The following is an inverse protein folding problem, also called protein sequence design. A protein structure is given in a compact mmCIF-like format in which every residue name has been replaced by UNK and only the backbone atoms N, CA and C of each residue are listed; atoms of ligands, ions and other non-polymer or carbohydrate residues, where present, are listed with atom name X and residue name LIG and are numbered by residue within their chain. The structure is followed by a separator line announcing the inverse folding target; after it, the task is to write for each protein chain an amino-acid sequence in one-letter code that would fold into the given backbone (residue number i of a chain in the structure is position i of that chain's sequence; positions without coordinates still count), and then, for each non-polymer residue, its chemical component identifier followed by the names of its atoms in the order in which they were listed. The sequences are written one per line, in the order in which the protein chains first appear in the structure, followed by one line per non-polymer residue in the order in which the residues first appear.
data_IF_813628105517
#
_entry.id   IF_813628105517
#
_cell.length_a   1.000
_cell.length_b   1.000
_cell.length_c   1.000
_cell.angle_alpha   90.00
_cell.angle_beta   90.00
_cell.angle_gamma   90.00
#
_symmetry.space_group_name_H-M   'P 1'
#
loop_
_entity.id
_entity.type
_entity.pdbx_description
1 polymer ?
#
# COMPACT_ATOMS: atom_id res chain seq x y z
N UNK A 1 29.42 -2.85 -36.35
CA UNK A 1 30.22 -3.77 -35.60
C UNK A 1 28.87 -4.37 -34.50
N UNK A 2 28.69 -5.61 -34.83
CA UNK A 2 28.04 -6.01 -33.82
C UNK A 2 28.66 -7.24 -32.81
N UNK A 3 28.17 -6.86 -31.90
CA UNK A 3 28.18 -7.49 -30.39
C UNK A 3 28.92 -9.07 -30.37
N UNK A 4 30.07 -8.96 -29.91
CA UNK A 4 30.71 -10.42 -29.46
C UNK A 4 29.52 -11.20 -28.83
N UNK A 5 29.70 -12.78 -28.81
CA UNK A 5 28.56 -13.49 -28.18
C UNK A 5 28.98 -13.65 -26.59
N UNK A 6 30.07 -13.30 -26.09
CA UNK A 6 30.97 -12.96 -24.86
C UNK A 6 30.00 -11.63 -24.27
N UNK A 7 29.96 -10.69 -25.09
CA UNK A 7 29.46 -9.29 -24.83
C UNK A 7 27.75 -9.48 -24.72
N UNK A 8 27.20 -9.75 -25.48
CA UNK A 8 25.44 -10.23 -25.34
C UNK A 8 25.20 -11.19 -24.24
N UNK A 9 26.03 -11.90 -23.67
CA UNK A 9 26.05 -13.22 -22.26
C UNK A 9 26.49 -11.63 -21.44
N UNK A 10 27.47 -10.85 -21.31
CA UNK A 10 27.49 -10.40 -20.08
C UNK A 10 27.00 -9.09 -19.98
N UNK A 11 26.17 -8.62 -21.06
CA UNK A 11 25.24 -7.52 -21.14
C UNK A 11 23.40 -8.07 -20.21
N UNK A 12 23.61 -9.40 -21.08
CA UNK A 12 22.23 -9.93 -20.23
C UNK A 12 22.26 -10.29 -18.78
N UNK A 13 23.43 -10.95 -18.23
CA UNK A 13 23.46 -11.42 -17.09
C UNK A 13 23.72 -10.13 -16.34
N UNK A 14 24.22 -8.72 -16.85
CA UNK A 14 24.55 -7.83 -15.56
C UNK A 14 23.04 -7.05 -15.82
N UNK A 15 22.11 -6.91 -17.44
CA UNK A 15 21.24 -6.74 -17.04
C UNK A 15 19.92 -6.85 -15.99
N UNK A 16 20.18 -8.53 -15.83
CA UNK A 16 19.09 -9.23 -15.40
C UNK A 16 19.62 -9.55 -14.05
N UNK A 17 20.48 -9.29 -13.05
CA UNK A 17 21.28 -9.93 -12.56
C UNK A 17 20.56 -10.13 -11.35
N UNK A 18 19.56 -9.03 -10.82
CA UNK A 18 18.90 -9.45 -9.79
C UNK A 18 18.05 -10.75 -10.37
N UNK A 19 17.20 -10.42 -11.10
CA UNK A 19 16.46 -11.86 -11.55
C UNK A 19 16.76 -13.00 -11.24
N UNK A 20 18.16 -13.32 -11.75
CA UNK A 20 19.01 -14.42 -11.74
C UNK A 20 19.21 -14.81 -10.26
N UNK A 21 20.07 -13.85 -9.74
CA UNK A 21 19.87 -13.94 -7.98
C UNK A 21 18.33 -14.52 -7.46
N UNK A 22 17.76 -13.89 -7.94
CA UNK A 22 16.47 -14.10 -7.34
C UNK A 22 15.83 -15.70 -7.23
N UNK A 23 15.82 -15.78 -8.76
CA UNK A 23 16.09 -17.57 -9.33
C UNK A 23 16.36 -18.51 -8.77
N UNK A 24 17.67 -18.32 -8.53
CA UNK A 24 18.77 -19.15 -8.08
C UNK A 24 18.44 -18.96 -6.34
N UNK A 25 18.21 -18.02 -5.64
CA UNK A 25 17.72 -18.04 -4.28
C UNK A 25 16.23 -19.09 -4.06
N UNK A 26 15.17 -19.03 -4.55
CA UNK A 26 13.90 -19.80 -4.80
C UNK A 26 14.32 -21.27 -5.34
N UNK A 27 15.88 -21.94 -6.03
CA UNK A 27 15.76 -22.85 -6.44
C UNK A 27 16.08 -23.91 -5.25
N UNK A 28 17.19 -22.96 -4.86
CA UNK A 28 18.82 -23.45 -3.40
C UNK A 28 16.78 -23.74 -2.70
N UNK A 29 16.27 -22.60 -2.19
CA UNK A 29 15.14 -22.70 -1.24
C UNK A 29 14.30 -23.56 -1.54
N UNK A 30 13.45 -24.06 -2.84
CA UNK A 30 12.83 -25.38 -2.81
C UNK A 30 13.71 -26.53 -2.90
N UNK A 31 15.02 -26.86 -3.06
CA UNK A 31 15.63 -27.81 -2.89
C UNK A 31 16.06 -28.18 -1.23
N UNK A 32 16.69 -27.37 -0.52
CA UNK A 32 16.56 -27.05 0.88
C UNK A 32 15.44 -27.78 1.86
N UNK A 33 14.25 -26.90 1.76
CA UNK A 33 12.67 -26.90 2.12
C UNK A 33 11.84 -27.51 1.65
N UNK A 34 11.33 -29.05 2.41
CA UNK A 34 10.62 -29.75 2.17
C UNK A 34 9.10 -28.78 1.76
N UNK A 35 9.10 -28.19 2.64
CA UNK A 35 7.57 -27.76 2.37
C UNK A 35 8.10 -26.14 1.79
N UNK A 36 8.73 -25.65 0.94
CA UNK A 36 8.28 -24.17 -0.10
C UNK A 36 7.54 -24.71 -1.09
N UNK A 37 7.58 -25.74 -1.72
CA UNK A 37 6.47 -25.78 -2.81
C UNK A 37 5.08 -26.32 -2.35
N UNK A 38 4.93 -26.64 -1.33
CA UNK A 38 3.78 -27.11 -0.99
C UNK A 38 2.56 -25.55 -0.81
N UNK A 39 1.75 -26.19 -1.71
CA UNK A 39 -0.17 -25.33 -1.70
C UNK A 39 -0.18 -24.24 -0.51
N UNK A 40 0.15 -24.46 0.40
CA UNK A 40 -0.26 -24.05 1.86
C UNK A 40 0.87 -22.61 1.59
N UNK A 41 2.46 -23.10 1.57
CA UNK A 41 3.21 -22.26 1.37
C UNK A 41 2.72 -21.05 0.32
N UNK A 42 2.65 -21.39 -1.43
CA UNK A 42 2.06 -20.83 -2.05
C UNK A 42 1.02 -20.10 -2.00
N UNK A 43 0.03 -20.36 -1.08
CA UNK A 43 -1.41 -19.63 -0.76
C UNK A 43 -0.66 -18.02 0.17
N UNK A 44 0.44 -18.53 1.04
CA UNK A 44 0.71 -17.44 2.18
C UNK A 44 1.73 -16.34 1.53
N UNK A 45 2.40 -16.85 0.21
CA UNK A 45 3.28 -15.89 -0.60
C UNK A 45 2.20 -15.60 -1.08
N UNK A 46 0.94 -15.80 -1.49
CA UNK A 46 -0.21 -14.94 -2.43
C UNK A 46 -1.23 -13.84 -1.63
N UNK A 47 -0.68 -14.17 -0.26
CA UNK A 47 -1.97 -13.57 0.13
C UNK A 47 -0.78 -12.46 1.19
N UNK A 48 0.56 -12.47 1.74
CA UNK A 48 1.61 -11.38 1.62
C UNK A 48 1.73 -10.19 0.20
N UNK A 49 1.70 -10.85 -0.71
CA UNK A 49 2.11 -10.31 -1.87
C UNK A 49 0.62 -9.44 -2.28
N UNK A 50 -0.64 -9.85 -1.97
CA UNK A 50 -1.99 -9.41 -1.67
C UNK A 50 -1.86 -7.95 -1.50
N UNK A 51 -1.45 -8.38 0.22
CA UNK A 51 -1.73 -6.49 1.21
C UNK A 51 -0.67 -5.60 0.72
N UNK A 52 0.92 -5.94 0.17
CA UNK A 52 1.82 -5.25 -0.62
C UNK A 52 1.56 -5.00 -2.17
N UNK A 53 0.66 -5.43 -2.93
CA UNK A 53 0.27 -5.18 -3.75
C UNK A 53 -0.77 -3.91 -3.87
N UNK A 54 -1.89 -4.15 -2.91
CA UNK A 54 -2.90 -3.22 -2.12
C UNK A 54 -2.37 -2.07 -1.92
N UNK A 55 -0.87 -1.84 -1.12
CA UNK A 55 -0.54 -0.92 -1.13
C UNK A 55 0.25 0.23 -2.37
N UNK A 56 1.15 -0.63 -2.72
CA UNK A 56 1.56 -0.31 -4.22
C UNK A 56 1.03 0.42 -5.17
N UNK A 57 -0.68 -0.14 -5.50
CA UNK A 57 -1.59 0.49 -5.93
C UNK A 57 -1.68 1.73 -5.58
N UNK A 58 -1.89 2.06 -4.00
CA UNK A 58 -2.21 3.33 -3.38
C UNK A 58 -1.55 3.86 -3.92
N UNK A 59 0.14 3.59 -3.87
CA UNK A 59 0.89 4.73 -3.86
C UNK A 59 1.22 5.25 -5.30
N UNK A 60 0.85 4.13 -6.30
CA UNK A 60 1.32 4.00 -7.72
C UNK A 60 0.68 5.24 -8.55
N UNK A 61 0.08 6.10 -8.05
CA UNK A 61 -0.52 7.13 -8.71
C UNK A 61 0.43 8.55 -8.14
N UNK A 62 0.85 8.43 -7.16
CA UNK A 62 1.64 9.79 -6.33
C UNK A 62 3.37 9.17 -7.82
N UNK A 63 3.43 8.44 -7.73
CA UNK A 63 4.70 7.86 -8.67
C UNK A 63 4.46 8.75 -9.97
N UNK A 64 3.78 7.74 -10.59
CA UNK A 64 3.15 8.30 -11.91
C UNK A 64 2.97 9.84 -12.14
N UNK A 65 2.81 10.87 -11.07
CA UNK A 65 3.30 11.81 -10.82
C UNK A 65 4.28 12.52 -10.48
N UNK A 66 5.45 11.84 -10.62
CA UNK A 66 6.69 12.40 -10.44
C UNK A 66 6.87 12.13 -8.89
N UNK A 67 5.87 12.38 -8.01
CA UNK A 67 5.30 12.10 -6.44
C UNK A 67 6.31 11.41 -6.24
N UNK A 68 6.78 12.25 -4.29
CA UNK A 68 6.93 10.13 -3.44
C UNK A 68 6.52 10.38 -2.20
N UNK A 69 6.14 9.36 -2.31
CA UNK A 69 4.85 9.59 -1.03
C UNK A 69 5.93 8.27 0.32
N UNK A 70 6.30 8.94 0.92
CA UNK A 70 6.75 8.10 2.52
C UNK A 70 5.90 7.79 3.26
N UNK A 71 4.85 8.76 3.53
CA UNK A 71 4.01 8.09 4.67
C UNK A 71 3.25 7.44 4.99
N UNK A 72 2.83 6.46 3.46
CA UNK A 72 1.97 5.32 3.12
C UNK A 72 2.47 4.11 3.97
N UNK A 73 3.54 4.37 4.19
CA UNK A 73 3.97 2.55 5.26
C UNK A 73 3.29 3.24 6.87
N UNK A 74 3.38 4.21 7.27
CA UNK A 74 2.76 4.37 8.78
C UNK A 74 1.50 5.12 8.60
N UNK A 75 1.18 5.34 7.73
CA UNK A 75 -0.62 5.10 7.52
C UNK A 75 -0.87 4.33 7.20
N UNK A 76 -0.61 3.11 7.12
CA UNK A 76 -0.97 1.88 7.29
C UNK A 76 -1.18 1.17 8.66
N UNK A 77 0.22 1.68 9.42
CA UNK A 77 0.34 0.90 10.43
C UNK A 77 -0.81 1.87 11.30
N UNK A 78 -1.14 2.87 11.32
CA UNK A 78 -1.80 3.90 11.86
C UNK A 78 -3.48 3.56 11.94
N UNK A 79 -3.71 2.82 10.30
CA UNK A 79 -5.30 2.70 10.18
C UNK A 79 -5.25 1.12 10.78
N UNK A 80 -4.27 -0.14 10.96
CA UNK A 80 -4.41 -0.93 11.81
C UNK A 80 -4.39 -0.50 12.95
N UNK A 81 -4.00 0.32 13.92
CA UNK A 81 -4.30 0.77 15.04
C UNK A 81 -5.60 0.99 15.68
N UNK A 82 -6.10 2.10 14.54
CA UNK A 82 -7.27 2.54 14.64
C UNK A 82 -8.28 1.14 14.46
N UNK A 83 -7.99 0.14 13.51
CA UNK A 83 -8.62 -0.69 13.53
C UNK A 83 -8.90 -1.57 14.62
N UNK A 84 -7.48 -1.83 15.45
CA UNK A 84 -7.26 -2.68 16.47
C UNK A 84 -7.99 -2.30 17.85
N UNK A 85 -7.81 -0.78 17.98
CA UNK A 85 -8.59 -0.38 18.78
C UNK A 85 -10.65 -0.21 19.14
N UNK A 86 -10.53 -0.42 18.25
CA UNK A 86 -12.06 -0.48 17.77
C UNK A 86 -12.71 -1.84 17.74
N UNK A 87 -11.85 -2.53 17.04
CA UNK A 87 -12.59 -4.20 16.90
C UNK A 87 -11.62 -4.82 17.98
N UNK A 88 -11.41 -4.89 19.38
CA UNK A 88 -11.32 -5.60 20.69
C UNK A 88 -12.68 -5.98 21.27
N UNK A 89 -12.53 -7.78 21.37
CA UNK A 89 -13.14 -8.16 22.37
C UNK A 89 -13.66 -8.11 23.42
N UNK A 90 -14.85 -7.98 23.97
CA UNK A 90 -15.31 -7.74 25.35
C UNK A 90 -14.90 -8.10 26.98
N UNK A 91 -14.20 -9.49 26.23
CA UNK A 91 -13.21 -10.42 27.12
C UNK A 91 -12.50 -10.33 27.42
N UNK A 92 -11.42 -9.09 26.63
CA UNK A 92 -10.03 -8.89 26.63
C UNK A 92 -9.58 -8.00 27.63
N UNK A 93 -8.63 -8.49 28.21
CA UNK A 93 -8.34 -8.22 29.79
C UNK A 93 -7.19 -6.27 29.11
N UNK A 94 -7.16 -6.41 28.15
CA UNK A 94 -6.13 -5.59 27.71
C UNK A 94 -6.88 -4.44 26.71
N UNK A 95 -8.15 -4.12 26.49
CA UNK A 95 -9.15 -3.77 26.10
C UNK A 95 -9.10 -2.24 26.27
N UNK A 96 -8.78 -1.59 25.09
CA UNK A 96 -8.86 -0.03 25.36
C UNK A 96 -9.55 1.02 25.55
N UNK A 97 -11.06 0.38 25.08
CA UNK A 97 -11.77 1.00 25.26
C UNK A 97 -12.64 0.08 25.90
N UNK A 98 -12.92 -0.04 27.53
CA UNK A 98 -13.24 -1.42 28.09
C UNK A 98 -14.74 -1.44 28.29
N UNK A 99 -15.48 -0.20 27.98
CA UNK A 99 -17.28 -0.20 27.97
C UNK A 99 -17.90 -0.39 26.20
N UNK A 100 -16.68 -0.05 25.70
CA UNK A 100 -17.52 -0.14 24.48
C UNK A 100 -17.27 -1.18 23.76
N UNK A 101 -18.84 -1.85 22.71
CA UNK A 101 -18.88 -3.37 21.97
C UNK A 101 -17.89 -2.96 20.52
N UNK A 102 -17.58 -4.30 20.51
CA UNK A 102 -16.91 -3.86 19.04
C UNK A 102 -17.70 -3.44 18.34
N UNK A 103 -17.20 -2.89 17.27
CA UNK A 103 -18.24 -2.58 15.84
C UNK A 103 -18.16 -3.47 14.70
N UNK A 104 -18.98 -2.65 13.64
CA UNK A 104 -18.53 -3.77 12.37
C UNK A 104 -17.56 -3.36 11.85
N UNK A 105 -16.91 -4.67 11.35
CA UNK A 105 -15.67 -4.64 10.68
C UNK A 105 -15.89 -3.90 9.47
N UNK A 106 -16.69 -3.58 8.94
CA UNK A 106 -16.80 -2.79 7.62
C UNK A 106 -17.00 -1.41 7.94
N UNK A 107 -17.53 -1.27 9.13
CA UNK A 107 -18.07 0.27 9.58
C UNK A 107 -16.52 0.70 9.68
N UNK A 108 -15.56 -0.03 10.24
CA UNK A 108 -14.04 0.09 11.04
C UNK A 108 -13.25 0.60 10.19
N UNK A 109 -13.70 -0.12 9.06
CA UNK A 109 -12.26 -0.23 7.70
C UNK A 109 -12.76 1.04 7.05
N UNK A 110 -13.87 1.51 7.12
CA UNK A 110 -14.69 2.73 6.35
C UNK A 110 -14.10 4.07 7.02
N UNK A 111 -14.23 3.88 8.51
CA UNK A 111 -13.71 5.13 9.58
C UNK A 111 -11.90 4.98 9.13
N UNK A 112 -11.31 4.32 9.79
CA UNK A 112 -10.05 4.06 9.26
C UNK A 112 -9.70 4.57 7.98
N UNK A 113 -10.28 4.40 6.73
CA UNK A 113 -9.94 4.81 5.63
C UNK A 113 -10.36 6.32 5.50
N UNK A 114 -11.30 7.03 6.28
CA UNK A 114 -11.51 8.25 6.05
C UNK A 114 -10.41 9.27 7.19
N UNK A 115 -9.95 8.59 7.85
CA UNK A 115 -9.44 9.23 9.11
C UNK A 115 -7.71 9.07 8.06
N UNK A 116 -7.13 7.91 7.49
CA UNK A 116 -6.18 8.25 6.88
C UNK A 116 -6.39 9.13 5.68
N UNK A 117 -7.25 9.23 5.11
CA UNK A 117 -7.34 10.18 4.00
C UNK A 117 -7.70 11.67 3.99
N UNK A 118 -7.64 12.19 5.62
CA UNK A 118 -7.56 13.02 6.32
C UNK A 118 -6.20 13.67 6.26
N UNK A 119 -5.64 12.74 7.09
CA UNK A 119 -3.61 13.04 6.42
C UNK A 119 -2.94 13.11 5.42
N UNK A 120 -3.48 12.62 4.52
CA UNK A 120 -3.30 12.58 3.16
C UNK A 120 -3.76 13.79 2.56
N UNK A 121 -5.13 13.85 2.89
CA UNK A 121 -5.58 15.14 2.03
C UNK A 121 -4.56 16.93 3.04
N UNK A 122 -4.06 16.16 4.14
CA UNK A 122 -2.95 17.85 4.83
C UNK A 122 -1.89 17.87 4.04
N UNK A 123 -1.40 16.57 3.97
CA UNK A 123 -0.01 16.74 3.49
C UNK A 123 -0.33 17.41 1.46
N UNK A 124 -1.55 16.75 1.04
CA UNK A 124 -1.59 17.37 -0.13
C UNK A 124 -1.87 18.96 -0.70
N UNK A 125 -2.26 19.17 0.80
CA UNK A 125 -2.25 20.92 0.89
C UNK A 125 -1.19 21.19 1.33
N UNK A 126 -0.03 20.96 1.60
CA UNK A 126 1.09 21.37 2.26
C UNK A 126 1.68 21.37 0.63
N UNK A 127 1.77 20.41 -0.23
CA UNK A 127 2.79 20.21 -1.66
C UNK A 127 1.90 20.87 -2.30
N UNK A 128 0.72 20.87 -2.25
CA UNK A 128 0.18 21.63 -3.69
C UNK A 128 -0.30 23.00 -3.42
N UNK A 129 -0.59 24.00 -2.27
CA UNK A 129 -0.44 25.03 -2.41
C UNK A 129 0.49 25.68 -1.72
N UNK A 130 1.12 24.92 -0.56
CA UNK A 130 2.22 25.69 -0.01
C UNK A 130 3.69 25.38 -0.53
N UNK A 131 3.54 24.68 -1.72
CA UNK A 131 4.82 24.40 -2.30
C UNK A 131 6.22 23.76 -1.57
N UNK A 132 5.39 23.03 -0.58
CA UNK A 132 6.27 21.99 0.00
C UNK A 132 6.83 20.81 -0.67
N UNK A 133 8.27 20.42 -0.97
CA UNK A 133 8.83 19.33 -1.71
C UNK A 133 8.18 17.81 -1.24
N UNK A 134 7.11 17.37 -1.82
CA UNK A 134 6.91 16.17 -1.48
C UNK A 134 7.71 15.09 -0.90
N UNK A 135 8.71 15.13 -0.62
CA UNK A 135 9.81 14.10 0.26
C UNK A 135 9.55 14.91 1.64
N UNK A 136 9.61 15.90 1.48
CA UNK A 136 10.01 16.83 3.06
C UNK A 136 8.32 16.90 4.13
N UNK A 137 7.33 17.09 2.74
CA UNK A 137 5.94 16.74 3.24
C UNK A 137 5.75 15.58 3.58
N UNK A 138 5.78 14.29 3.09
CA UNK A 138 5.30 13.04 3.00
C UNK A 138 6.20 12.51 4.36
N UNK A 139 7.63 13.09 4.68
CA UNK A 139 8.48 12.32 5.84
C UNK A 139 8.13 13.18 7.23
N UNK A 140 7.85 14.35 6.69
CA UNK A 140 7.18 15.12 7.86
C UNK A 140 5.72 14.40 8.31
N UNK A 141 4.65 13.68 7.58
CA UNK A 141 3.59 13.41 8.16
C UNK A 141 3.88 11.94 8.65
N UNK A 142 4.55 11.22 8.05
CA UNK A 142 4.87 10.10 8.71
C UNK A 142 5.67 10.25 9.97
N UNK A 143 6.30 11.18 9.98
CA UNK A 143 6.39 11.32 11.82
C UNK A 143 5.31 11.66 12.82
N UNK A 144 4.54 12.50 11.85
CA UNK A 144 3.42 12.92 12.88
C UNK A 144 2.24 11.76 13.15
N UNK A 145 2.05 10.79 12.29
CA UNK A 145 1.16 9.85 12.26
C UNK A 145 1.76 8.96 13.23
N UNK A 146 3.00 8.68 13.01
CA UNK A 146 3.74 7.24 14.20
C UNK A 146 3.44 7.98 15.61
N UNK A 147 4.05 9.44 15.80
CA UNK A 147 3.95 9.83 16.92
C UNK A 147 2.13 10.30 17.27
N UNK A 148 1.31 9.96 16.72
CA UNK A 148 -0.36 10.20 16.95
C UNK A 148 -0.40 8.88 17.09
N UNK A 149 -0.08 7.77 16.55
CA UNK A 149 -0.22 6.24 16.97
C UNK A 149 0.15 5.87 18.36
N UNK A 150 1.57 6.60 18.44
CA UNK A 150 2.44 6.08 19.81
C UNK A 150 1.55 6.72 20.87
N UNK A 151 1.11 7.73 21.09
CA UNK A 151 0.16 8.37 21.90
C UNK A 151 -0.62 7.61 22.26
N UNK A 152 -1.65 7.78 21.17
CA UNK A 152 -3.23 7.27 21.27
C UNK A 152 -2.93 5.61 21.46
N UNK A 153 -2.06 4.92 21.50
CA UNK A 153 -1.86 4.01 21.96
C UNK A 153 -0.88 3.60 23.14
N UNK A 154 -0.50 4.60 23.52
CA UNK A 154 -0.07 4.33 25.12
C UNK A 154 2.00 3.29 24.59
N UNK A 155 1.80 3.66 23.48
CA UNK A 155 3.20 2.34 22.87
C UNK A 155 2.66 1.18 23.29
N UNK A 156 1.28 0.93 23.86
CA UNK A 156 1.23 -0.66 23.93
C UNK A 156 0.86 -1.73 22.70
N UNK A 157 1.25 -3.04 22.60
CA UNK A 157 0.46 -3.34 21.96
C UNK A 157 -0.51 -3.98 21.62
N UNK A 158 -1.49 -3.34 20.45
CA UNK A 158 -3.37 -4.05 20.54
C UNK A 158 -3.39 -5.59 19.76
N UNK A 159 -4.32 -6.00 20.83
CA UNK A 159 -4.33 -7.74 20.80
C UNK A 159 -6.16 -7.49 20.92
N UNK A 160 -6.31 -8.89 21.33
CA UNK A 160 -7.88 -9.64 21.51
C UNK A 160 -8.97 -9.18 20.44
N UNK A 161 -8.35 -9.08 19.04
CA UNK A 161 -9.56 -9.04 18.04
C UNK A 161 -10.48 -9.87 17.95
N UNK A 162 -11.65 -9.19 17.27
CA UNK A 162 -13.02 -10.53 17.27
C UNK A 162 -12.76 -11.54 15.92
N UNK A 163 -13.52 -11.94 15.88
CA UNK A 163 -12.60 -13.40 14.81
C UNK A 163 -13.67 -12.24 13.80
N UNK A 164 -14.84 -12.13 13.69
CA UNK A 164 -15.30 -11.29 12.46
C UNK A 164 -13.75 -10.42 11.50
N UNK A 165 -12.89 -9.97 12.29
CA UNK A 165 -11.73 -9.21 11.65
C UNK A 165 -10.70 -10.07 11.44
N UNK A 166 -10.21 -10.75 12.26
CA UNK A 166 -9.57 -12.06 11.98
C UNK A 166 -10.01 -13.10 10.59
N UNK A 167 -10.97 -13.21 10.78
CA UNK A 167 -12.13 -14.22 9.72
C UNK A 167 -11.77 -13.32 8.07
N UNK A 168 -11.06 -12.23 7.82
CA UNK A 168 -10.73 -11.81 6.82
C UNK A 168 -9.60 -11.91 6.31
N UNK A 169 -8.58 -12.15 7.08
CA UNK A 169 -7.47 -12.49 7.02
C UNK A 169 -7.12 -14.46 7.02
N UNK A 170 -8.50 -14.98 7.56
CA UNK A 170 -7.68 -16.30 7.53
C UNK A 170 -9.02 -17.19 7.11
N UNK A 171 -10.07 -16.58 6.21
CA UNK A 171 -11.19 -17.19 5.90
C UNK A 171 -11.11 -17.35 4.08
N UNK A 172 -11.50 -18.68 3.61
CA UNK A 172 -11.18 -18.90 1.92
C UNK A 172 -12.92 -18.49 1.25
N UNK A 173 -13.39 -18.13 0.26
CA UNK A 173 -13.74 -18.13 -0.69
C UNK A 173 -13.60 -18.99 -1.66
N UNK A 174 -14.03 -19.90 -2.22
CA UNK A 174 -13.47 -20.54 -3.52
C UNK A 174 -12.62 -21.28 -3.61
N UNK A 175 -11.86 -21.58 -2.18
CA UNK A 175 -10.48 -22.46 -1.91
C UNK A 175 -9.42 -20.81 -1.98
N UNK A 176 -9.60 -19.60 -2.28
CA UNK A 176 -8.55 -18.84 -2.27
C UNK A 176 -8.97 -17.73 -1.18
N UNK A 177 -7.57 -17.31 -0.75
CA UNK A 177 -8.23 -16.15 0.54
C UNK A 177 -9.09 -14.94 0.53
N UNK A 178 -9.79 -14.26 0.84
CA UNK A 178 -10.29 -12.93 0.66
C UNK A 178 -9.30 -12.23 0.59
N UNK A 179 -8.23 -11.97 0.88
CA UNK A 179 -7.08 -10.79 0.72
C UNK A 179 -6.80 -10.88 -0.82
N UNK A 180 -6.51 -11.92 -1.09
CA UNK A 180 -6.68 -12.31 -2.38
C UNK A 180 -7.69 -11.57 -3.29
N UNK A 181 -8.40 -11.70 -3.00
CA UNK A 181 -9.89 -11.53 -3.64
C UNK A 181 -10.00 -9.90 -4.06
N UNK A 182 -9.84 -9.41 -2.42
CA UNK A 182 -9.38 -7.88 -2.15
C UNK A 182 -8.43 -6.96 -3.04
N UNK A 183 -7.41 -7.86 -3.20
CA UNK A 183 -6.58 -7.09 -4.35
C UNK A 183 -7.08 -7.43 -5.53
N UNK A 184 -7.56 -8.55 -6.15
CA UNK A 184 -7.84 -8.15 -7.60
C UNK A 184 -8.84 -7.44 -7.88
N UNK A 185 -9.93 -7.08 -6.61
CA UNK A 185 -10.66 -6.06 -7.23
C UNK A 185 -10.57 -4.46 -6.83
N UNK A 186 -9.38 -4.47 -5.77
CA UNK A 186 -8.56 -2.97 -5.76
C UNK A 186 -7.85 -3.12 -7.08
N UNK A 187 -7.09 -4.06 -7.28
CA UNK A 187 -5.75 -3.93 -8.81
C UNK A 187 -7.09 -3.52 -10.15
N UNK A 188 -8.20 -4.24 -10.30
CA UNK A 188 -9.36 -4.23 -11.36
C UNK A 188 -9.32 -2.82 -11.37
N UNK A 189 -9.69 -2.09 -10.51
CA UNK A 189 -10.42 -0.54 -9.90
C UNK A 189 -9.10 0.49 -10.29
N UNK A 190 -7.81 0.19 -9.95
CA UNK A 190 -6.83 0.50 -10.08
C UNK A 190 -6.48 0.58 -11.44
N UNK A 191 -6.40 -0.20 -12.15
CA UNK A 191 -5.99 -0.25 -13.84
C UNK A 191 -7.32 0.52 -14.28
N UNK A 192 -8.85 0.35 -13.89
CA UNK A 192 -9.71 1.35 -14.50
C UNK A 192 -9.87 2.52 -14.69
N UNK A 193 -9.26 3.00 -13.56
CA UNK A 193 -8.75 4.51 -13.11
C UNK A 193 -8.03 4.93 -13.84
N UNK A 194 -6.82 4.54 -13.74
CA UNK A 194 -5.76 4.75 -14.37
C UNK A 194 -5.41 4.84 -16.19
N UNK A 195 -6.45 3.55 -16.49
CA UNK A 195 -6.20 3.42 -18.21
C UNK A 195 -7.91 3.86 -18.92
N UNK A 196 -8.67 4.55 -18.10
CA UNK A 196 -9.95 4.38 -18.74
C UNK A 196 -10.67 5.41 -18.16
N UNK A 197 -9.90 6.45 -17.24
CA UNK A 197 -10.50 7.99 -16.94
C UNK A 197 -9.86 9.01 -17.29
N UNK A 198 -10.24 10.15 -17.80
CA UNK A 198 -9.92 10.93 -17.74
C UNK A 198 -8.33 11.28 -16.51
N UNK A 199 -9.02 11.61 -15.40
CA UNK A 199 -7.98 10.87 -13.97
C UNK A 199 -6.63 10.73 -14.55
N UNK A 200 -6.67 9.30 -14.90
CA UNK A 200 -5.72 8.60 -14.97
C UNK A 200 -4.55 9.56 -16.71
N UNK A 201 -5.44 9.47 -17.35
CA UNK A 201 -4.62 10.47 -18.80
C UNK A 201 -3.87 11.64 -18.18
N UNK A 202 -4.54 12.03 -17.27
CA UNK A 202 -4.08 13.68 -16.96
C UNK A 202 -2.64 13.13 -15.83
N UNK A 203 -2.87 12.00 -14.52
CA UNK A 203 -1.73 12.03 -14.41
C UNK A 203 -0.60 11.79 -14.99
N UNK A 204 -0.56 10.75 -16.30
CA UNK A 204 0.68 10.32 -16.70
C UNK A 204 0.89 11.92 -18.01
N UNK A 205 0.26 12.29 -17.86
CA UNK A 205 0.62 13.99 -18.57
C UNK A 205 1.38 14.62 -17.88
N UNK A 206 0.95 14.55 -16.67
CA UNK A 206 1.56 15.52 -15.44
C UNK A 206 3.37 14.69 -15.45
N UNK A 207 3.05 13.62 -15.24
CA UNK A 207 4.52 12.55 -15.23
C UNK A 207 5.46 12.47 -16.28
N UNK A 208 4.65 13.39 -17.33
CA UNK A 208 5.10 12.92 -18.74
C UNK A 208 6.00 14.48 -18.40
N UNK A 209 5.64 15.78 -18.67
CA UNK A 209 6.24 16.87 -18.42
C UNK A 209 4.81 17.73 -17.73
N UNK A 210 5.25 18.14 -16.36
CA UNK A 210 4.08 19.48 -16.07
C UNK A 210 3.59 20.52 -16.65
N UNK A 211 4.53 21.32 -17.24
CA UNK A 211 4.40 22.31 -17.67
C UNK A 211 3.57 21.89 -19.36
N UNK A 212 3.83 21.07 -20.08
CA UNK A 212 3.35 20.71 -21.24
C UNK A 212 1.97 20.49 -20.67
N UNK A 213 1.69 19.37 -19.72
CA UNK A 213 0.22 19.40 -19.33
C UNK A 213 -0.35 20.90 -18.84
N UNK A 214 -0.28 21.60 -18.38
CA UNK A 214 -0.28 22.78 -17.91
C UNK A 214 -1.07 23.64 -19.05
N UNK A 215 -0.47 24.03 -20.01
CA UNK A 215 -0.34 24.51 -21.45
C UNK A 215 -1.40 23.83 -22.59
N UNK A 216 -1.60 22.50 -22.10
CA UNK A 216 -2.89 21.71 -23.32
C UNK A 216 -3.36 21.80 -21.81
N UNK A 217 -4.59 22.64 -20.55
CA UNK A 217 -5.47 22.57 -19.97
C UNK A 217 -5.86 21.70 -18.83
N UNK A 218 -4.44 20.76 -18.76
CA UNK A 218 -4.84 20.18 -17.20
C UNK A 218 -4.25 20.79 -16.30
N UNK A 219 -5.67 20.44 -15.10
CA UNK A 219 -5.51 21.15 -14.08
C UNK A 219 -4.35 20.72 -12.90
N UNK A 220 -3.16 20.93 -13.42
CA UNK A 220 -2.00 20.27 -12.59
C UNK A 220 -2.08 20.26 -11.60
N UNK A 221 -2.44 21.24 -10.50
CA UNK A 221 -2.61 21.23 -8.89
C UNK A 221 -3.34 20.97 -8.28
N UNK A 222 -4.87 20.52 -8.76
CA UNK A 222 -5.87 19.98 -8.70
C UNK A 222 -5.46 18.42 -8.79
N UNK A 223 -4.86 17.90 -9.44
CA UNK A 223 -4.59 16.44 -9.50
C UNK A 223 -3.33 15.91 -8.72
N UNK A 224 -2.53 17.01 -8.83
CA UNK A 224 -1.55 16.61 -7.36
C UNK A 224 -2.46 16.37 -5.92
N UNK A 225 -3.31 17.64 -5.56
CA UNK A 225 -3.68 17.56 -4.54
C UNK A 225 -4.24 15.80 -4.51
N UNK A 226 -4.95 15.77 -5.61
CA UNK A 226 -5.82 14.50 -5.42
C UNK A 226 -5.10 13.04 -5.39
N UNK A 227 -3.97 12.98 -6.03
CA UNK A 227 -2.64 11.99 -6.26
C UNK A 227 -1.54 12.27 -4.84
N UNK A 228 -1.89 12.73 -4.52
CA UNK A 228 -0.94 12.56 -2.90
C UNK A 228 -2.14 12.09 -2.16
N UNK A 229 -1.54 11.07 -1.25
CA UNK A 229 -2.37 10.10 0.14
C UNK A 229 -2.64 10.68 1.04
#
# INVERSE_FOLDING_TARGET
MGKTKQQKVKDFLINNGVIIVMFILVIYTGLTSNNFFTGNNLMNILMNMSSRLVIALGIAGCVITAGCDLSAGRMIGFGACISGMLLQRLDYSGKFFPDMKPLNVVLVAIIAMLICAAFGTVTGIFIAYLNVPPFIATLAMMEIVYGIGLIVTNATPLGGYVEAYTNVANKKFLGINYLIWIAIIVAAITWFIFNMTRHGKYMYAIGGNPQAAEVAGVPVLSLIHISEP
#
